data_IF_748980391353
#
_entry.id   IF_748980391353
#
_cell.length_a   1.000
_cell.length_b   1.000
_cell.length_c   1.000
_cell.angle_alpha   90.00
_cell.angle_beta   90.00
_cell.angle_gamma   90.00
#
_symmetry.space_group_name_H-M   'P 1'
#
loop_
_entity.id
_entity.type
_entity.pdbx_description
1 polymer ?
#
# COMPACT_ATOMS: atom_id res chain seq x y z
N UNK A 1 34.80 11.38 -24.45
CA UNK A 1 34.87 11.47 -23.05
C UNK A 1 34.24 10.17 -22.23
N UNK A 2 34.86 9.00 -22.05
CA UNK A 2 34.59 7.98 -21.79
C UNK A 2 34.22 8.32 -20.16
N UNK A 3 32.84 7.74 -19.64
CA UNK A 3 32.19 7.44 -18.86
C UNK A 3 32.42 5.78 -18.22
N UNK A 4 33.69 5.75 -17.45
CA UNK A 4 33.49 4.63 -16.92
C UNK A 4 32.58 4.37 -16.01
N UNK A 5 31.54 3.54 -16.09
CA UNK A 5 30.23 3.27 -15.58
C UNK A 5 30.97 1.57 -14.98
N UNK A 6 30.33 1.69 -13.77
CA UNK A 6 30.63 0.78 -12.88
C UNK A 6 32.15 0.22 -11.93
N UNK A 7 32.36 1.11 -11.49
CA UNK A 7 33.21 0.76 -9.90
C UNK A 7 32.27 0.14 -9.19
N UNK A 8 32.50 -0.50 -8.31
CA UNK A 8 31.78 -1.09 -7.14
C UNK A 8 32.73 -0.27 -6.14
N UNK A 9 31.69 0.64 -5.59
CA UNK A 9 32.55 0.82 -3.93
C UNK A 9 33.64 0.26 -3.38
N UNK A 10 35.28 -0.11 -3.47
CA UNK A 10 35.68 -0.82 -2.61
C UNK A 10 35.73 -0.56 -1.82
N UNK A 11 35.16 -1.31 -0.39
CA UNK A 11 35.51 -1.11 0.97
C UNK A 11 36.79 -1.35 1.35
N UNK A 12 37.46 -1.11 1.94
CA UNK A 12 38.53 -1.28 2.47
C UNK A 12 38.79 -2.61 3.16
N UNK A 13 37.65 -3.30 3.28
CA UNK A 13 37.60 -4.17 4.04
C UNK A 13 37.25 -5.51 2.99
N UNK A 14 36.87 -5.58 1.79
CA UNK A 14 36.55 -6.35 1.01
C UNK A 14 38.29 -7.14 0.76
N UNK A 15 37.86 -8.64 0.01
CA UNK A 15 39.35 -9.21 -0.42
C UNK A 15 39.09 -10.18 -1.49
N UNK A 16 39.78 -10.74 -2.42
CA UNK A 16 39.72 -11.15 -3.21
C UNK A 16 39.94 -12.69 -3.34
N UNK A 17 39.43 -13.88 -3.36
CA UNK A 17 39.21 -15.47 -2.99
C UNK A 17 39.81 -16.24 -4.13
N UNK A 18 40.21 -17.51 -3.82
CA UNK A 18 41.00 -18.30 -4.53
C UNK A 18 40.46 -18.36 -6.01
N UNK A 19 39.22 -18.22 -5.99
CA UNK A 19 38.34 -19.00 -7.16
C UNK A 19 38.37 -17.08 -7.76
N UNK A 20 39.01 -16.15 -7.26
CA UNK A 20 39.47 -14.97 -7.82
C UNK A 20 38.07 -14.07 -8.19
N UNK A 21 37.18 -14.22 -7.12
CA UNK A 21 35.76 -13.32 -7.52
C UNK A 21 36.09 -12.18 -6.07
N UNK A 22 35.72 -11.07 -6.61
CA UNK A 22 35.78 -9.93 -5.01
C UNK A 22 35.03 -10.49 -4.21
N UNK A 23 35.19 -10.84 -2.68
CA UNK A 23 34.19 -10.76 -1.79
C UNK A 23 34.05 -9.84 -0.49
N UNK A 24 33.08 -9.79 0.12
CA UNK A 24 32.61 -8.89 1.25
C UNK A 24 33.58 -8.92 2.51
N UNK A 25 33.87 -8.20 2.83
CA UNK A 25 34.65 -8.48 4.04
C UNK A 25 34.23 -8.47 5.57
N UNK A 26 32.43 -8.06 5.60
CA UNK A 26 31.68 -8.14 6.71
C UNK A 26 31.04 -9.46 6.53
N UNK A 27 30.64 -10.08 5.69
CA UNK A 27 29.52 -11.13 5.76
C UNK A 27 30.07 -12.32 4.82
N UNK A 28 31.32 -12.37 4.33
CA UNK A 28 32.37 -13.53 3.00
C UNK A 28 31.38 -13.66 2.42
N UNK A 29 30.51 -13.34 1.89
CA UNK A 29 29.84 -13.65 0.69
C UNK A 29 30.16 -13.04 -0.81
N UNK A 30 30.38 -13.62 -2.18
CA UNK A 30 30.78 -12.77 -3.37
C UNK A 30 30.12 -11.25 -3.66
N UNK A 31 30.87 -10.48 -4.10
CA UNK A 31 30.40 -9.40 -4.57
C UNK A 31 30.46 -9.07 -5.85
N UNK A 32 31.31 -10.47 -6.37
CA UNK A 32 31.17 -10.73 -8.05
C UNK A 32 30.92 -11.73 -8.20
N UNK A 33 30.18 -12.30 -9.69
CA UNK A 33 30.07 -13.55 -10.79
C UNK A 33 30.22 -13.67 -11.61
N UNK A 34 30.89 -14.62 -12.29
CA UNK A 34 30.62 -15.13 -13.44
C UNK A 34 29.61 -14.97 -14.45
N UNK A 35 29.56 -14.40 -15.75
CA UNK A 35 28.82 -14.41 -16.14
C UNK A 35 28.44 -15.99 -17.03
N UNK A 36 27.22 -16.08 -17.54
CA UNK A 36 26.90 -17.83 -18.42
C UNK A 36 28.31 -18.19 -18.99
N UNK A 37 28.80 -19.70 -19.11
CA UNK A 37 29.80 -20.08 -20.18
C UNK A 37 29.70 -19.57 -21.65
N UNK A 38 30.57 -18.65 -22.07
CA UNK A 38 30.68 -18.11 -23.27
C UNK A 38 30.10 -17.19 -23.27
N UNK A 39 29.78 -16.17 -22.70
CA UNK A 39 28.99 -14.86 -22.37
C UNK A 39 30.23 -13.96 -21.93
N UNK A 40 30.61 -12.67 -22.96
CA UNK A 40 31.67 -11.76 -22.24
C UNK A 40 31.30 -10.56 -22.63
N UNK A 41 30.69 -9.68 -21.70
CA UNK A 41 30.51 -8.26 -21.88
C UNK A 41 31.37 -7.54 -21.89
N UNK A 42 31.52 -6.21 -22.98
CA UNK A 42 32.57 -5.34 -22.83
C UNK A 42 33.73 -6.09 -22.52
N UNK A 43 34.12 -7.11 -22.81
CA UNK A 43 35.96 -7.91 -22.37
C UNK A 43 35.65 -8.05 -21.75
N UNK A 44 34.59 -8.35 -20.24
CA UNK A 44 34.56 -8.52 -18.75
C UNK A 44 34.02 -9.80 -18.78
N UNK A 45 34.50 -10.45 -18.21
CA UNK A 45 33.76 -12.29 -18.31
C UNK A 45 32.99 -12.23 -16.53
N UNK A 46 33.28 -11.60 -15.69
CA UNK A 46 32.53 -11.15 -14.58
C UNK A 46 31.98 -9.62 -14.12
N UNK A 47 30.54 -10.20 -13.21
CA UNK A 47 29.63 -8.68 -12.95
C UNK A 47 29.40 -8.95 -11.77
N UNK A 48 29.06 -7.77 -11.30
CA UNK A 48 28.87 -7.27 -9.42
C UNK A 48 27.43 -8.19 -9.00
N UNK A 49 27.29 -8.46 -8.06
CA UNK A 49 26.64 -8.60 -7.05
C UNK A 49 26.32 -8.51 -5.89
N UNK A 50 25.26 -8.21 -5.27
CA UNK A 50 24.93 -7.57 -4.09
C UNK A 50 25.34 -8.96 -3.42
N UNK A 51 26.19 -8.80 -2.29
CA UNK A 51 26.65 -8.86 -1.10
C UNK A 51 25.32 -9.39 -0.31
N UNK A 52 25.13 -10.04 0.76
CA UNK A 52 24.45 -10.39 1.90
C UNK A 52 24.14 -8.90 2.72
N UNK A 53 24.98 -8.31 3.04
CA UNK A 53 24.63 -6.57 3.57
C UNK A 53 23.98 -6.07 2.63
N UNK A 54 24.64 -5.81 1.77
CA UNK A 54 23.85 -4.71 1.11
C UNK A 54 22.44 -5.42 0.37
N UNK A 55 22.07 -6.57 0.23
CA UNK A 55 21.03 -6.85 0.05
C UNK A 55 19.96 -6.70 0.88
N UNK A 56 20.49 -6.88 2.11
CA UNK A 56 19.60 -6.69 3.49
C UNK A 56 19.13 -5.82 3.69
N UNK A 57 20.15 -4.65 3.69
CA UNK A 57 20.27 -3.03 3.49
C UNK A 57 19.23 -2.59 2.64
N UNK A 58 19.04 -2.34 1.43
CA UNK A 58 18.46 -2.54 0.33
C UNK A 58 16.59 -3.09 0.61
N UNK A 59 16.59 -4.15 0.98
CA UNK A 59 15.25 -4.93 1.42
C UNK A 59 14.75 -3.98 2.57
N UNK A 60 15.72 -3.85 3.72
CA UNK A 60 15.17 -2.82 4.93
C UNK A 60 14.85 -1.37 3.64
N UNK A 61 15.09 -0.73 2.99
CA UNK A 61 15.28 0.21 3.11
C UNK A 61 13.57 0.46 1.87
N UNK A 62 13.68 -0.90 1.29
CA UNK A 62 12.62 -0.61 0.40
C UNK A 62 11.02 -0.89 0.88
N UNK A 63 11.25 -1.68 2.47
CA UNK A 63 10.56 -1.77 2.89
C UNK A 63 9.75 -0.66 3.77
N UNK A 64 10.67 0.17 4.17
CA UNK A 64 10.85 1.44 4.95
C UNK A 64 10.00 2.08 3.89
N UNK A 65 9.99 2.48 2.64
CA UNK A 65 9.92 3.15 1.84
C UNK A 65 8.61 3.12 0.99
N UNK A 66 8.11 1.54 1.11
CA UNK A 66 6.64 0.87 0.92
C UNK A 66 5.98 1.28 1.68
N UNK A 67 6.03 0.75 2.73
CA UNK A 67 5.39 1.32 4.53
C UNK A 67 4.99 2.83 4.25
N UNK A 68 6.27 3.93 4.32
CA UNK A 68 6.01 5.26 4.37
C UNK A 68 4.94 5.84 2.78
N UNK A 69 5.21 5.00 1.79
CA UNK A 69 3.79 5.10 0.75
C UNK A 69 2.14 4.26 0.66
N UNK A 70 2.60 3.64 1.43
CA UNK A 70 1.14 2.67 2.52
C UNK A 70 0.29 4.02 3.17
N UNK A 71 0.93 3.92 4.18
CA UNK A 71 0.68 5.26 5.19
C UNK A 71 -0.08 6.83 4.64
N UNK A 72 1.07 6.95 3.73
CA UNK A 72 0.85 8.10 3.21
C UNK A 72 -0.38 7.94 1.84
N UNK A 73 -0.51 7.30 1.61
CA UNK A 73 -2.30 6.79 0.40
C UNK A 73 -3.15 6.70 1.32
N UNK A 74 -3.09 5.46 2.76
CA UNK A 74 -4.62 5.69 3.56
C UNK A 74 -4.33 7.07 4.01
N UNK A 75 -3.87 7.79 4.40
CA UNK A 75 -3.80 9.40 5.22
C UNK A 75 -4.58 10.41 3.89
N UNK A 76 -3.96 9.93 2.72
CA UNK A 76 -5.54 10.61 1.79
C UNK A 76 -6.06 9.81 1.40
N UNK A 77 -6.33 9.16 1.55
CA UNK A 77 -7.84 8.30 1.26
C UNK A 77 -8.77 8.23 2.28
N UNK A 78 -8.36 8.67 3.60
CA UNK A 78 -8.92 8.87 4.84
C UNK A 78 -9.65 10.62 4.89
N UNK A 79 -8.77 11.58 4.36
CA UNK A 79 -8.72 12.76 4.70
C UNK A 79 -9.77 13.36 3.20
N UNK A 80 -9.88 12.13 2.00
CA UNK A 80 -10.94 12.53 1.19
C UNK A 80 -12.32 11.70 1.46
N UNK A 81 -12.28 10.95 2.17
CA UNK A 81 -13.38 9.33 2.34
C UNK A 81 -14.07 9.81 3.54
N UNK A 82 -13.81 10.59 4.62
CA UNK A 82 -14.14 11.13 5.47
C UNK A 82 -14.58 12.87 5.89
N UNK A 83 -16.08 12.87 6.26
CA UNK A 83 -16.10 14.33 6.01
C UNK A 83 -15.80 14.75 7.21
N UNK A 84 -15.83 14.29 8.67
CA UNK A 84 -16.04 14.28 10.17
C UNK A 84 -14.49 13.84 10.69
N UNK A 85 -13.75 14.68 11.32
CA UNK A 85 -12.25 14.03 11.86
C UNK A 85 -12.34 12.61 12.81
N UNK A 86 -14.01 12.48 13.47
CA UNK A 86 -13.86 11.39 14.66
C UNK A 86 -14.48 10.27 13.64
N UNK A 87 -14.26 10.06 12.79
CA UNK A 87 -14.52 9.16 11.84
C UNK A 87 -13.00 8.59 11.46
N UNK A 88 -12.09 9.12 12.06
CA UNK A 88 -10.96 8.77 12.04
C UNK A 88 -10.59 7.32 12.92
N UNK A 89 -11.42 7.27 13.84
CA UNK A 89 -11.08 6.65 15.30
C UNK A 89 -12.24 5.42 15.06
N UNK A 90 -13.15 5.81 14.36
CA UNK A 90 -14.21 4.68 13.57
C UNK A 90 -13.77 3.09 13.63
N UNK A 91 -12.89 2.36 13.70
CA UNK A 91 -12.49 1.33 13.83
C UNK A 91 -12.80 0.06 14.49
N UNK A 92 -12.54 -0.82 13.47
CA UNK A 92 -12.84 -2.58 14.67
C UNK A 92 -12.41 -2.28 15.72
N UNK A 93 -11.07 -1.95 15.94
CA UNK A 93 -10.50 -1.84 17.26
C UNK A 93 -11.16 -1.08 18.39
N UNK A 94 -11.64 0.45 18.28
CA UNK A 94 -12.05 0.52 19.18
C UNK A 94 -14.17 0.47 19.08
N UNK A 95 -14.19 -0.96 18.68
CA UNK A 95 -15.67 -1.18 18.74
C UNK A 95 -15.45 -1.71 20.26
N UNK A 96 -16.81 -1.18 20.65
CA UNK A 96 -17.38 -1.57 22.51
C UNK A 96 -17.63 -3.10 22.51
N UNK A 97 -18.10 -3.54 21.19
CA UNK A 97 -18.44 -5.04 21.48
C UNK A 97 -20.16 -5.42 21.78
N UNK A 98 -21.04 -3.98 22.09
CA UNK A 98 -21.92 -4.12 22.11
C UNK A 98 -23.24 -4.27 21.03
N UNK A 99 -22.62 -4.75 19.78
CA UNK A 99 -23.34 -4.80 18.10
C UNK A 99 -22.64 -6.55 18.06
N UNK A 100 -23.66 -7.03 18.27
CA UNK A 100 -23.54 -8.59 17.66
C UNK A 100 -23.47 -8.33 16.39
N UNK A 101 -24.24 -7.67 15.69
CA UNK A 101 -23.71 -7.53 14.00
C UNK A 101 -22.37 -6.98 13.61
N UNK A 102 -20.84 -6.74 14.49
CA UNK A 102 -20.23 -6.25 14.33
C UNK A 102 -19.46 -7.41 13.36
N UNK A 103 -19.61 -8.95 13.51
CA UNK A 103 -19.31 -10.03 12.45
C UNK A 103 -19.65 -9.60 10.85
N UNK A 104 -20.82 -8.79 11.01
CA UNK A 104 -21.26 -9.02 9.08
C UNK A 104 -19.93 -8.34 9.01
N UNK A 105 -19.91 -6.81 9.53
CA UNK A 105 -18.93 -5.94 9.10
C UNK A 105 -17.67 -6.14 8.88
N UNK A 106 -16.94 -7.26 9.12
CA UNK A 106 -16.11 -7.71 9.92
C UNK A 106 -15.82 -8.95 8.42
N UNK A 107 -16.54 -9.78 8.17
CA UNK A 107 -16.67 -10.72 7.21
C UNK A 107 -16.82 -10.14 5.47
N UNK A 108 -17.86 -9.10 5.43
CA UNK A 108 -17.73 -7.62 4.65
C UNK A 108 -16.43 -7.34 3.96
N UNK A 109 -15.79 -7.24 5.02
CA UNK A 109 -14.12 -6.20 5.06
C UNK A 109 -13.49 -7.61 4.05
N UNK A 110 -13.52 -8.73 5.12
CA UNK A 110 -12.44 -9.94 4.67
C UNK A 110 -12.82 -10.66 3.26
N UNK A 111 -13.77 -10.12 2.84
CA UNK A 111 -14.41 -11.05 1.60
C UNK A 111 -14.46 -9.87 0.30
N UNK A 112 -13.86 -8.51 0.60
CA UNK A 112 -13.95 -7.87 -0.28
C UNK A 112 -13.59 -7.58 -1.66
N UNK A 113 -12.97 -8.41 -1.91
CA UNK A 113 -12.90 -8.99 -3.65
C UNK A 113 -13.55 -9.33 -4.18
N UNK A 114 -14.35 -10.63 -3.46
CA UNK A 114 -15.67 -11.42 -4.03
C UNK A 114 -17.01 -10.20 -3.71
N UNK A 115 -17.31 -9.76 -2.71
CA UNK A 115 -18.48 -8.87 -2.32
C UNK A 115 -17.86 -8.03 -3.95
N UNK A 116 -17.19 -6.71 -4.10
CA UNK A 116 -16.85 -6.33 -5.12
C UNK A 116 -17.55 -6.72 -6.62
N UNK A 117 -16.21 -8.13 -6.83
CA UNK A 117 -16.25 -8.89 -8.19
C UNK A 117 -17.82 -8.87 -8.69
N UNK A 118 -18.89 -9.34 -7.42
CA UNK A 118 -19.85 -10.15 -7.48
C UNK A 118 -21.18 -8.77 -7.59
N UNK A 119 -20.54 -7.71 -7.28
CA UNK A 119 -21.64 -6.45 -6.81
C UNK A 119 -22.53 -6.77 -5.96
N UNK A 120 -22.27 -7.50 -4.57
CA UNK A 120 -22.70 -7.18 -3.64
C UNK A 120 -22.71 -6.22 -2.31
N UNK A 121 -23.63 -5.50 -1.75
CA UNK A 121 -23.40 -4.81 -1.03
C UNK A 121 -24.07 -4.82 0.63
N UNK A 122 -24.08 -4.33 1.49
CA UNK A 122 -24.66 -4.41 2.61
C UNK A 122 -25.53 -3.05 3.00
N UNK A 123 -26.44 -3.75 3.80
CA UNK A 123 -27.44 -3.14 3.96
C UNK A 123 -27.49 -2.93 5.49
N UNK A 124 -27.13 -2.01 6.03
CA UNK A 124 -27.19 -1.75 7.57
C UNK A 124 -29.09 -1.09 8.12
N UNK A 125 -29.71 -1.61 9.11
CA UNK A 125 -30.99 -1.34 9.30
C UNK A 125 -31.40 -1.05 10.70
N UNK A 126 -32.11 -0.79 11.31
CA UNK A 126 -32.68 -0.37 12.67
C UNK A 126 -32.63 0.81 13.15
N UNK A 127 -33.22 1.31 14.62
CA UNK A 127 -33.25 1.96 14.96
C UNK A 127 -32.74 3.16 15.35
N UNK A 128 -32.55 4.45 15.41
CA UNK A 128 -31.88 5.86 15.74
C UNK A 128 -30.89 5.34 16.95
N UNK A 129 -29.30 5.95 17.15
CA UNK A 129 -28.71 5.17 17.96
C UNK A 129 -27.90 4.03 17.71
N UNK A 130 -28.59 2.94 16.91
CA UNK A 130 -27.77 1.57 16.93
C UNK A 130 -26.52 1.08 16.81
N UNK A 131 -26.14 2.10 16.41
CA UNK A 131 -24.30 2.39 15.90
C UNK A 131 -23.96 2.16 14.45
N UNK A 132 -25.62 2.05 13.61
CA UNK A 132 -25.44 1.51 11.90
C UNK A 132 -23.92 2.71 11.26
N UNK A 133 -24.05 3.82 11.71
CA UNK A 133 -23.19 4.65 11.12
C UNK A 133 -21.59 4.14 11.73
N UNK A 134 -21.97 4.01 12.84
CA UNK A 134 -20.16 3.33 13.45
C UNK A 134 -19.83 2.62 12.62
N UNK A 135 -20.46 1.55 12.56
CA UNK A 135 -20.35 0.29 11.62
C UNK A 135 -19.87 0.26 10.02
N UNK A 136 -20.56 1.44 9.59
CA UNK A 136 -20.03 1.53 8.11
C UNK A 136 -18.97 2.53 8.19
N UNK A 137 -18.54 3.41 9.07
CA UNK A 137 -16.64 3.72 9.64
C UNK A 137 -16.13 2.92 9.60
N UNK A 138 -16.55 1.73 10.08
CA UNK A 138 -15.03 0.90 10.49
C UNK A 138 -15.05 0.02 9.74
N UNK A 139 -16.11 -0.44 8.39
CA UNK A 139 -15.81 -1.05 7.00
C UNK A 139 -15.28 0.29 6.33
N UNK A 140 -15.53 1.36 6.31
CA UNK A 140 -15.18 2.23 5.48
C UNK A 140 -13.56 2.78 5.72
N UNK A 141 -12.98 2.52 6.99
CA UNK A 141 -11.69 2.92 7.81
C UNK A 141 -10.93 1.11 7.01
N UNK A 142 -11.08 0.34 7.60
CA UNK A 142 -10.47 -0.89 7.00
C UNK A 142 -10.75 -0.99 5.68
N UNK A 143 -11.09 -0.91 4.86
CA UNK A 143 -11.13 -1.00 3.40
C UNK A 143 -10.14 0.49 3.16
N UNK A 144 -9.68 1.23 3.53
CA UNK A 144 -8.86 2.29 3.19
C UNK A 144 -7.49 2.06 3.68
N UNK A 145 -7.26 1.16 4.54
CA UNK A 145 -6.47 0.44 4.97
C UNK A 145 -6.28 -0.46 4.45
N UNK A 146 -6.93 -0.90 3.56
CA UNK A 146 -6.44 -1.61 2.34
C UNK A 146 -6.37 -0.92 1.07
N UNK A 147 -5.81 0.24 0.83
CA UNK A 147 -5.70 0.75 -0.13
C UNK A 147 -6.92 1.19 -1.09
N UNK A 148 -8.22 0.54 -0.43
CA UNK A 148 -9.55 0.78 -1.35
C UNK A 148 -10.22 2.14 -1.02
N UNK A 149 -10.15 3.26 -2.01
CA UNK A 149 -10.65 4.17 -1.95
C UNK A 149 -12.38 3.98 -1.54
N UNK A 150 -13.01 5.05 -0.65
CA UNK A 150 -13.85 4.65 0.24
C UNK A 150 -14.70 6.11 0.60
N UNK A 151 -15.82 6.55 0.08
CA UNK A 151 -16.70 7.96 0.04
C UNK A 151 -18.02 7.87 1.56
N UNK A 152 -17.62 8.31 2.09
CA UNK A 152 -18.69 8.78 3.73
C UNK A 152 -19.56 9.63 3.07
N UNK A 153 -20.36 9.43 3.13
CA UNK A 153 -21.66 10.69 2.51
C UNK A 153 -22.85 10.22 3.14
N UNK A 154 -24.15 11.60 2.72
CA UNK A 154 -25.26 11.56 3.44
C UNK A 154 -26.11 11.83 2.40
N UNK A 155 -27.27 11.30 2.38
CA UNK A 155 -28.78 11.64 0.87
C UNK A 155 -28.64 13.90 0.55
N UNK A 156 -28.92 13.85 2.08
CA UNK A 156 -29.21 15.08 2.20
C UNK A 156 -27.54 16.44 1.07
N UNK A 157 -26.63 15.83 1.22
CA UNK A 157 -25.28 16.29 0.52
C UNK A 157 -25.31 15.93 -0.69
N UNK A 158 -25.70 14.32 -0.88
CA UNK A 158 -25.74 14.31 -2.38
C UNK A 158 -26.38 15.08 -3.43
N UNK A 159 -27.84 15.10 -3.03
CA UNK A 159 -29.21 16.03 -3.44
C UNK A 159 -28.97 17.37 -3.56
N UNK A 160 -27.83 17.82 -2.47
CA UNK A 160 -27.86 19.50 -2.29
C UNK A 160 -26.83 19.47 -3.83
N UNK A 161 -25.51 18.74 -3.38
CA UNK A 161 -24.92 18.73 -4.89
C UNK A 161 -25.20 18.14 -6.09
N UNK A 162 -26.01 17.63 -6.42
CA UNK A 162 -27.08 17.60 -7.59
C UNK A 162 -27.68 18.22 -8.31
N UNK A 163 -28.59 19.37 -7.34
CA UNK A 163 -29.54 20.17 -7.43
C UNK A 163 -28.97 21.54 -7.41
N UNK A 164 -27.27 21.79 -7.52
CA UNK A 164 -26.74 22.74 -6.90
C UNK A 164 -25.78 23.24 -8.98
N UNK A 165 -26.33 21.64 -9.46
CA UNK A 165 -25.48 21.90 -11.02
C UNK A 165 -26.60 21.62 -11.75
N UNK A 166 -27.25 22.66 -12.37
CA UNK A 166 -28.12 22.56 -13.56
C UNK A 166 -28.00 21.90 -15.04
N UNK A 167 -26.30 22.04 -15.15
CA UNK A 167 -25.31 21.77 -16.41
C UNK A 167 -24.13 20.63 -15.80
N UNK A 168 -23.77 20.20 -16.32
CA UNK A 168 -23.13 18.81 -15.71
C UNK A 168 -23.29 18.47 -14.30
N UNK A 169 -24.52 17.36 -13.96
CA UNK A 169 -25.04 16.71 -13.17
C UNK A 169 -24.35 15.24 -13.29
N UNK A 170 -23.63 15.25 -14.72
CA UNK A 170 -22.88 13.78 -14.52
C UNK A 170 -21.31 14.22 -14.02
N UNK A 171 -21.13 15.11 -14.05
CA UNK A 171 -19.58 15.51 -13.66
C UNK A 171 -19.78 15.39 -11.79
N UNK A 172 -21.19 15.75 -11.34
CA UNK A 172 -21.16 15.34 -9.82
C UNK A 172 -20.90 13.92 -9.72
N UNK A 173 -21.82 12.86 -10.86
CA UNK A 173 -21.79 11.31 -10.43
C UNK A 173 -20.33 10.91 -10.63
N UNK A 174 -19.74 11.56 -11.92
CA UNK A 174 -18.22 10.90 -12.00
C UNK A 174 -17.35 11.55 -10.62
N UNK A 175 -17.28 12.12 -10.07
CA UNK A 175 -16.71 12.92 -8.86
C UNK A 175 -17.20 11.87 -7.34
N UNK A 176 -18.08 11.37 -7.47
CA UNK A 176 -19.05 10.37 -6.45
C UNK A 176 -18.49 9.06 -6.82
N UNK A 177 -18.01 8.61 -8.06
CA UNK A 177 -17.66 7.33 -8.12
C UNK A 177 -16.16 7.11 -8.71
N UNK A 178 -15.62 8.60 -7.99
CA UNK A 178 -13.92 8.12 -8.21
C UNK A 178 -13.09 7.36 -7.50
#
# INVERSE_FOLDING_TARGET
MEQSVSSIPENTEDYYCKDGLLYCGKCHTPREAFFAKGIALMGKNKHPIECICQRTEREKQETLISQQKHNDLVRRLKAEGFSDPSMLDWTFENDNGRSPQMCHAHRYVEQWQTMRSENLGLLLWGGVGTGKTFLAGCIANALMEQEVPVRMTNFARILNELNSSFSGRNDVVDNLCR
#
